data_IF_300477873952
#
_entry.id   IF_300477873952
#
_cell.length_a   1.000
_cell.length_b   1.000
_cell.length_c   1.000
_cell.angle_alpha   90.00
_cell.angle_beta   90.00
_cell.angle_gamma   90.00
#
_symmetry.space_group_name_H-M   'P 1'
#
loop_
_entity.id
_entity.type
_entity.pdbx_description
1 polymer ?
#
# COMPACT_ATOMS: atom_id res chain seq x y z
N UNK A 1 -5.13 17.88 -5.52
CA UNK A 1 -4.20 17.87 -5.94
C UNK A 1 -3.45 16.66 -6.17
N UNK A 2 -2.06 16.43 -6.70
CA UNK A 2 -1.43 15.81 -7.17
C UNK A 2 -0.71 14.26 -6.61
N UNK A 3 -0.97 13.20 -7.47
CA UNK A 3 0.15 12.14 -6.57
C UNK A 3 1.53 12.47 -6.30
N UNK A 4 2.45 12.36 -5.60
CA UNK A 4 3.74 12.64 -5.89
C UNK A 4 4.70 11.48 -5.95
N UNK A 5 5.15 11.35 -6.94
CA UNK A 5 5.86 9.97 -7.30
C UNK A 5 6.93 9.92 -6.48
N UNK A 6 7.93 10.69 -5.98
CA UNK A 6 8.88 10.61 -5.29
C UNK A 6 8.72 9.51 -3.71
N UNK A 7 7.56 9.90 -3.09
CA UNK A 7 6.92 9.02 -2.03
C UNK A 7 6.43 7.78 -2.23
N UNK A 8 6.23 7.98 -3.25
CA UNK A 8 5.40 6.43 -3.71
C UNK A 8 6.56 5.61 -4.00
N UNK A 9 7.65 6.18 -4.62
CA UNK A 9 8.86 5.01 -4.89
C UNK A 9 9.48 4.73 -3.49
N UNK A 10 9.66 5.93 -2.83
CA UNK A 10 10.22 5.99 -1.65
C UNK A 10 9.86 4.77 -0.75
N UNK A 11 8.35 4.80 -0.63
CA UNK A 11 7.55 3.70 0.23
C UNK A 11 7.83 2.30 -0.23
N UNK A 12 8.04 2.14 -1.84
CA UNK A 12 8.40 1.05 -2.76
C UNK A 12 9.64 0.51 -2.05
N UNK A 13 10.31 1.48 -2.02
CA UNK A 13 11.39 0.95 -1.66
C UNK A 13 11.77 0.32 -0.29
N UNK A 14 10.86 1.26 0.89
CA UNK A 14 10.82 0.43 2.29
C UNK A 14 10.18 -0.45 2.44
N UNK A 15 9.11 -0.58 1.78
CA UNK A 15 8.46 -2.06 1.50
C UNK A 15 9.26 -3.14 1.12
N UNK A 16 9.93 -3.02 0.28
CA UNK A 16 10.91 -3.83 -0.39
C UNK A 16 11.99 -4.99 0.33
N UNK A 17 11.93 -3.78 0.96
CA UNK A 17 13.37 -4.04 2.18
C UNK A 17 13.00 -4.23 3.70
N UNK A 18 11.44 -4.12 3.49
CA UNK A 18 10.45 -5.09 4.74
C UNK A 18 10.22 -4.26 5.71
N UNK A 19 10.62 -2.83 5.47
CA UNK A 19 10.44 -1.48 6.35
C UNK A 19 8.49 -1.12 5.88
N UNK A 20 7.78 -2.31 6.90
CA UNK A 20 6.28 -2.02 6.52
C UNK A 20 5.55 -0.97 7.28
N UNK A 21 6.16 -0.84 8.45
CA UNK A 21 5.33 0.41 9.23
C UNK A 21 5.96 1.57 8.41
N UNK A 22 7.19 1.90 8.22
CA UNK A 22 7.30 3.62 7.36
C UNK A 22 7.31 3.40 6.12
N UNK A 23 6.77 2.33 5.31
CA UNK A 23 5.98 2.18 4.07
C UNK A 23 4.90 2.66 3.80
N UNK A 24 4.14 1.73 5.13
CA UNK A 24 2.50 2.40 5.29
C UNK A 24 2.67 3.67 5.94
N UNK A 25 3.42 4.68 6.28
CA UNK A 25 3.34 5.95 7.08
C UNK A 25 3.71 7.25 6.00
N UNK A 26 4.56 6.28 4.91
CA UNK A 26 5.07 7.42 3.82
C UNK A 26 4.18 7.44 2.79
N UNK A 27 2.90 6.12 2.67
CA UNK A 27 1.94 6.45 1.80
C UNK A 27 0.83 7.31 2.33
N UNK A 28 0.45 6.73 3.90
CA UNK A 28 -0.51 7.30 4.06
C UNK A 28 -0.51 8.68 4.20
N UNK A 29 0.74 9.52 4.20
CA UNK A 29 0.36 11.39 4.13
C UNK A 29 -0.22 11.40 2.64
N UNK A 30 0.55 10.82 1.97
CA UNK A 30 -0.14 10.99 0.55
C UNK A 30 -1.67 10.93 0.21
N UNK A 31 -2.14 9.48 0.90
CA UNK A 31 -3.57 9.41 0.51
C UNK A 31 -4.98 10.22 0.95
N UNK A 32 -3.91 10.70 2.50
CA UNK A 32 -5.41 11.51 2.83
C UNK A 32 -5.55 12.45 2.34
N UNK A 33 -4.62 13.61 1.41
CA UNK A 33 -5.02 14.29 0.56
C UNK A 33 -5.63 14.15 -1.39
N UNK A 34 -5.72 12.95 -1.38
CA UNK A 34 -6.50 12.42 -2.83
C UNK A 34 -7.72 12.94 -2.41
N UNK A 35 -7.98 13.48 -3.51
CA UNK A 35 -9.86 13.00 -3.76
C UNK A 35 -10.34 11.58 -3.88
N UNK A 36 -11.57 11.35 -4.07
CA UNK A 36 -12.07 10.06 -3.92
C UNK A 36 -11.66 9.81 -5.33
N UNK A 37 -10.78 8.65 -5.56
CA UNK A 37 -10.52 8.07 -7.52
C UNK A 37 -10.03 6.91 -7.13
N UNK A 38 -9.58 6.36 -8.56
CA UNK A 38 -9.39 4.52 -8.40
C UNK A 38 -7.60 4.68 -7.92
N UNK A 39 -7.36 5.76 -8.13
CA UNK A 39 -5.83 5.95 -7.61
C UNK A 39 -5.72 5.90 -6.24
N UNK A 40 -6.74 6.76 -5.32
CA UNK A 40 -6.76 6.37 -4.24
C UNK A 40 -7.12 5.21 -3.31
N UNK A 41 -8.19 4.35 -3.90
CA UNK A 41 -8.21 3.01 -3.51
C UNK A 41 -6.98 2.03 -3.90
N UNK A 42 -5.98 2.58 -5.33
CA UNK A 42 -4.79 1.95 -4.97
C UNK A 42 -3.78 1.79 -3.97
N UNK A 43 -3.80 3.35 -3.59
CA UNK A 43 -2.33 3.95 -2.63
C UNK A 43 -3.30 3.04 -0.98
N UNK A 44 -4.33 2.89 -0.85
CA UNK A 44 -5.03 3.01 -0.11
C UNK A 44 -4.70 1.10 0.11
N UNK A 45 -4.70 0.27 -0.96
CA UNK A 45 -4.49 -0.82 -0.94
C UNK A 45 -3.32 -1.32 -0.59
N UNK A 46 -2.44 -0.47 -0.84
CA UNK A 46 -0.72 -0.66 -0.57
C UNK A 46 -0.68 -0.40 0.54
N UNK A 47 -0.98 0.29 0.98
CA UNK A 47 -1.07 0.93 2.91
C UNK A 47 -1.77 -0.34 3.83
N UNK A 48 -2.76 -0.74 3.07
CA UNK A 48 -3.39 -1.71 3.80
C UNK A 48 -2.34 -3.16 4.00
N UNK A 49 -1.70 -3.53 2.32
CA UNK A 49 -1.16 -4.58 2.38
C UNK A 49 0.19 -4.37 3.20
N UNK A 50 0.94 -3.59 3.41
CA UNK A 50 1.74 -3.27 4.80
C UNK A 50 1.37 -3.30 5.87
N UNK A 51 0.56 -2.81 6.28
CA UNK A 51 -0.08 -3.20 7.99
C UNK A 51 -0.16 -4.38 7.85
N UNK A 52 -0.70 -5.48 6.95
CA UNK A 52 -1.00 -6.69 7.01
C UNK A 52 0.50 -7.62 7.13
N UNK A 53 1.34 -7.13 6.69
CA UNK A 53 2.86 -7.92 6.37
C UNK A 53 3.86 -7.29 7.86
N UNK A 54 3.06 -5.88 8.56
CA UNK A 54 3.54 -5.52 9.53
C UNK A 54 2.99 -6.22 11.21
N UNK A 55 1.56 -6.52 10.67
CA UNK A 55 1.21 -7.51 11.55
C UNK A 55 2.15 -9.04 11.85
N UNK A 56 1.70 -9.53 10.56
CA UNK A 56 2.75 -10.77 10.28
C UNK A 56 4.36 -10.61 10.94
N UNK A 57 4.84 -10.16 10.66
CA UNK A 57 6.09 -9.99 11.80
C UNK A 57 5.98 -9.90 13.12
N UNK A 58 4.53 -9.27 13.69
CA UNK A 58 4.55 -9.68 14.91
C UNK A 58 3.61 -10.41 15.78
N UNK A 59 3.39 -11.61 14.04
CA UNK A 59 2.76 -13.01 15.05
C UNK A 59 1.04 -12.65 14.79
N UNK A 60 0.38 -11.49 14.24
CA UNK A 60 -0.83 -11.45 14.43
C UNK A 60 -1.44 -11.96 13.52
N UNK A 61 -1.29 -13.69 12.81
CA UNK A 61 -1.83 -13.61 11.87
C UNK A 61 -3.10 -14.09 11.28
N UNK A 62 -4.22 -13.53 12.68
CA UNK A 62 -5.56 -13.35 12.58
C UNK A 62 -6.11 -11.79 11.76
N UNK A 63 -5.07 -10.91 12.67
CA UNK A 63 -4.87 -10.04 12.01
C UNK A 63 -4.80 -9.37 10.20
N UNK A 64 -3.38 -10.29 9.91
CA UNK A 64 -2.81 -10.18 8.85
C UNK A 64 -3.87 -10.90 7.75
N UNK A 65 -4.58 -12.46 7.53
CA UNK A 65 -5.64 -12.39 6.75
C UNK A 65 -6.54 -11.73 6.54
N UNK A 66 -7.66 -11.27 7.53
CA UNK A 66 -7.66 -9.74 7.09
C UNK A 66 -7.37 -8.80 6.29
N UNK A 67 -6.45 -8.46 6.83
CA UNK A 67 -6.02 -6.81 6.00
C UNK A 67 -5.41 -7.38 4.72
N UNK A 68 -4.80 -8.61 4.26
CA UNK A 68 -4.55 -9.08 2.84
C UNK A 68 -5.65 -9.46 1.99
N UNK A 69 -6.61 -9.42 2.98
CA UNK A 69 -8.07 -9.99 1.72
C UNK A 69 -8.76 -8.87 1.55
N UNK A 70 -8.36 -7.72 2.27
CA UNK A 70 -9.18 -6.30 2.12
C UNK A 70 -8.17 -5.55 1.16
N UNK A 71 -6.82 -5.50 1.32
CA UNK A 71 -5.57 -4.84 0.20
C UNK A 71 -5.95 -5.56 -0.91
N UNK A 72 -6.24 -6.81 -1.09
CA UNK A 72 -6.31 -7.23 -2.57
C UNK A 72 -7.29 -7.21 -3.18
N UNK A 73 -8.20 -6.87 -2.40
CA UNK A 73 -9.37 -6.19 -3.10
C UNK A 73 -9.17 -5.18 -3.57
N UNK A 74 -9.02 -4.15 -2.92
CA UNK A 74 -8.67 -2.49 -3.59
C UNK A 74 -7.65 -2.23 -4.46
N UNK A 75 -7.16 -3.29 -4.35
CA UNK A 75 -5.83 -3.60 -5.76
C UNK A 75 -6.44 -3.49 -6.89
N UNK A 76 -7.18 -4.97 -6.61
CA UNK A 76 -7.94 -6.00 -7.97
C UNK A 76 -8.92 -4.65 -8.96
N UNK A 77 -9.33 -3.84 -7.56
CA UNK A 77 -10.66 -2.72 -8.34
C UNK A 77 -9.55 -1.67 -9.60
N UNK A 78 -8.27 -2.10 -9.05
CA UNK A 78 -7.58 -1.09 -10.51
C UNK A 78 -7.63 -2.07 -11.82
N UNK A 79 -8.52 -1.73 -12.64
CA UNK A 79 -8.31 -2.54 -14.33
C UNK A 79 -7.48 -2.75 -14.38
N UNK A 80 -6.87 -1.55 -14.68
CA UNK A 80 -5.02 -0.97 -15.23
C UNK A 80 -4.37 0.20 -14.36
N UNK A 81 -3.38 -0.35 -13.80
CA UNK A 81 -2.65 0.81 -12.54
C UNK A 81 -2.07 1.57 -14.45
N UNK A 82 -2.31 3.05 -13.93
CA UNK A 82 -1.50 4.34 -15.28
C UNK A 82 0.02 4.23 -14.44
N UNK A 83 0.31 3.69 -13.20
CA UNK A 83 1.44 3.95 -12.17
C UNK A 83 2.29 2.75 -13.07
N UNK A 84 3.33 2.48 -12.93
CA UNK A 84 4.35 1.19 -13.47
C UNK A 84 5.21 1.27 -11.53
N UNK A 85 4.00 0.76 -11.19
CA UNK A 85 4.96 0.32 -9.91
C UNK A 85 5.35 -1.39 -9.89
N UNK A 86 6.63 -1.29 -9.76
CA UNK A 86 7.31 -2.78 -9.89
C UNK A 86 7.69 -3.00 -8.45
N UNK A 87 6.41 -3.61 -7.57
CA UNK A 87 6.77 -4.10 -5.94
C UNK A 87 7.34 -5.44 -6.28
N UNK A 88 8.57 -6.08 -5.87
CA UNK A 88 9.05 -7.28 -5.59
C UNK A 88 8.54 -8.40 -5.29
N UNK A 89 7.19 -8.08 -4.11
CA UNK A 89 6.47 -9.10 -3.39
C UNK A 89 5.46 -9.62 -3.63
N UNK A 90 4.84 -9.04 -4.87
CA UNK A 90 3.57 -9.81 -5.12
C UNK A 90 3.47 -10.17 -6.31
#
# INVERSE_FOLDING_TARGET
>A
MHIDLNNIEKGIKLFNEGNYFEAHETWEDQWRGIEKSPEKNFIQGLIVIAVALHHYKRKNYKGTSKLLGKGIKLLQELKEPKMNINIKVL
#
